data_IF_459037773059
#
_entry.id   IF_459037773059
#
_cell.length_a   1.000
_cell.length_b   1.000
_cell.length_c   1.000
_cell.angle_alpha   90.00
_cell.angle_beta   90.00
_cell.angle_gamma   90.00
#
_symmetry.space_group_name_H-M   'P 1'
#
loop_
_entity.id
_entity.type
_entity.pdbx_description
1 polymer ?
#
# COMPACT_ATOMS: atom_id res chain seq x y z
N UNK A 1 -2.30 -43.48 49.96
CA UNK A 1 -1.15 -44.37 50.17
C UNK A 1 -1.09 -43.84 48.36
N UNK A 2 0.25 -43.84 48.08
CA UNK A 2 0.65 -43.58 46.32
C UNK A 2 0.92 -44.75 46.02
N UNK A 3 1.96 -44.90 44.69
CA UNK A 3 1.48 -44.24 43.53
C UNK A 3 1.73 -45.41 42.41
N UNK A 4 1.63 -45.07 41.47
CA UNK A 4 2.13 -46.02 40.35
C UNK A 4 2.55 -44.97 38.70
N UNK A 5 3.63 -44.97 39.00
CA UNK A 5 4.67 -45.00 37.68
C UNK A 5 4.30 -45.03 36.63
N UNK A 6 4.03 -44.34 35.56
CA UNK A 6 3.96 -44.69 34.43
C UNK A 6 5.85 -44.38 34.15
N UNK A 7 6.32 -45.27 33.57
CA UNK A 7 8.00 -45.13 32.95
C UNK A 7 7.92 -45.21 31.51
N UNK A 8 8.56 -43.65 31.47
CA UNK A 8 8.77 -43.60 29.63
C UNK A 8 9.62 -44.39 29.25
N UNK A 9 9.29 -45.45 28.02
CA UNK A 9 10.23 -46.21 27.30
C UNK A 9 10.74 -45.04 26.28
N UNK A 10 11.56 -44.22 26.32
CA UNK A 10 12.32 -43.67 24.76
C UNK A 10 12.87 -45.15 24.65
N UNK A 11 12.42 -45.54 23.20
CA UNK A 11 13.51 -46.31 22.01
C UNK A 11 14.40 -45.61 20.50
N UNK A 12 15.41 -45.31 21.37
CA UNK A 12 16.34 -44.76 19.90
C UNK A 12 15.94 -45.51 18.55
N UNK A 13 15.60 -45.00 17.73
CA UNK A 13 16.01 -45.53 16.53
C UNK A 13 17.44 -45.38 15.94
N UNK A 14 18.17 -46.73 16.25
CA UNK A 14 19.32 -46.71 15.30
C UNK A 14 19.00 -46.58 13.73
N UNK A 15 19.68 -45.94 12.91
CA UNK A 15 19.57 -45.87 11.42
C UNK A 15 21.15 -46.73 11.61
N UNK A 16 21.30 -48.42 11.08
CA UNK A 16 22.20 -48.55 10.68
C UNK A 16 22.35 -49.03 9.09
N UNK A 17 22.34 -48.34 8.26
CA UNK A 17 22.81 -48.88 7.11
C UNK A 17 23.99 -49.83 6.31
N UNK A 18 23.02 -50.62 6.19
CA UNK A 18 23.50 -51.71 5.39
C UNK A 18 22.74 -52.42 4.75
N UNK A 19 22.71 -52.70 2.99
CA UNK A 19 22.56 -52.93 2.02
C UNK A 19 21.95 -54.41 2.24
N UNK A 20 20.95 -54.66 2.57
CA UNK A 20 20.06 -56.20 1.49
C UNK A 20 19.01 -56.09 1.67
N UNK A 21 18.12 -56.03 0.89
CA UNK A 21 16.78 -56.92 0.97
C UNK A 21 15.65 -56.16 1.79
N UNK A 22 14.69 -55.16 1.52
CA UNK A 22 13.60 -54.65 2.44
C UNK A 22 12.32 -55.36 2.07
N UNK A 23 11.96 -56.71 2.57
CA UNK A 23 11.17 -57.26 2.74
C UNK A 23 9.86 -56.81 3.09
N UNK A 24 9.08 -56.23 2.52
CA UNK A 24 8.10 -55.29 2.67
C UNK A 24 6.67 -56.42 3.55
N UNK A 25 6.73 -56.13 4.54
CA UNK A 25 5.73 -57.52 5.47
C UNK A 25 3.98 -56.53 4.93
N UNK A 26 3.70 -57.39 4.39
CA UNK A 26 2.08 -56.85 3.87
C UNK A 26 1.17 -56.36 5.30
N UNK A 27 0.82 -55.06 5.84
CA UNK A 27 0.01 -55.25 7.07
C UNK A 27 0.59 -53.71 7.97
N UNK A 28 0.67 -52.57 7.47
CA UNK A 28 0.42 -51.47 7.91
C UNK A 28 0.48 -50.13 6.57
N UNK A 29 -0.26 -50.79 6.04
CA UNK A 29 -0.40 -48.85 5.00
C UNK A 29 -2.42 -49.12 4.53
N UNK A 30 -3.11 -48.97 5.21
CA UNK A 30 -4.39 -47.93 5.44
C UNK A 30 -4.36 -47.70 6.33
N UNK A 31 -4.93 -46.52 6.40
CA UNK A 31 -4.97 -45.11 7.12
C UNK A 31 -4.32 -44.29 6.90
N UNK A 32 -3.71 -43.49 6.09
CA UNK A 32 -3.30 -42.13 5.95
C UNK A 32 -3.96 -41.74 4.29
N UNK A 33 -4.90 -42.35 4.14
CA UNK A 33 -5.87 -41.05 3.26
C UNK A 33 -6.71 -40.15 4.09
N UNK A 34 -5.94 -38.54 4.10
CA UNK A 34 -6.91 -37.40 4.32
C UNK A 34 -7.94 -37.83 3.22
N UNK A 35 -9.70 -37.35 3.77
CA UNK A 35 -10.61 -37.89 3.29
C UNK A 35 -10.68 -36.04 2.04
N UNK A 36 -10.03 -36.47 0.97
CA UNK A 36 -10.51 -35.18 -0.35
C UNK A 36 -11.85 -35.14 -0.28
N UNK A 37 -12.70 -34.48 0.17
CA UNK A 37 -13.65 -33.97 -0.18
C UNK A 37 -13.40 -32.31 -0.97
N UNK A 38 -12.57 -32.76 -2.28
CA UNK A 38 -11.74 -31.93 -2.95
C UNK A 38 -12.79 -30.65 -3.55
N UNK A 39 -13.35 -29.58 -2.52
CA UNK A 39 -13.32 -28.52 -3.53
C UNK A 39 -13.08 -28.42 -4.56
N UNK A 40 -13.66 -27.81 -6.07
CA UNK A 40 -12.39 -27.70 -7.34
C UNK A 40 -11.37 -26.34 -7.01
N UNK A 41 -10.72 -26.00 -6.76
CA UNK A 41 -9.78 -25.58 -7.20
C UNK A 41 -9.42 -24.68 -8.69
N UNK A 42 -9.38 -23.67 -8.89
CA UNK A 42 -9.57 -22.90 -10.43
C UNK A 42 -8.05 -22.92 -10.52
N UNK A 43 -7.55 -22.89 -12.06
CA UNK A 43 -6.22 -22.34 -12.46
C UNK A 43 -6.33 -20.58 -12.20
N UNK A 44 -5.28 -20.56 -12.37
CA UNK A 44 -4.88 -18.94 -12.59
C UNK A 44 -5.09 -18.18 -13.62
N UNK A 45 -5.51 -18.65 -14.82
CA UNK A 45 -6.38 -18.75 -16.14
C UNK A 45 -7.64 -18.39 -15.85
N UNK A 46 -8.14 -19.38 -15.25
CA UNK A 46 -9.71 -19.20 -14.52
C UNK A 46 -10.14 -18.31 -13.94
N UNK A 47 -9.43 -18.36 -13.20
CA UNK A 47 -9.31 -17.25 -12.14
C UNK A 47 -9.73 -15.73 -12.41
N UNK A 48 -8.66 -15.41 -12.87
CA UNK A 48 -8.39 -14.15 -14.10
C UNK A 48 -9.49 -14.08 -14.92
N UNK A 49 -9.86 -14.95 -15.69
CA UNK A 49 -11.06 -14.79 -16.14
C UNK A 49 -12.24 -14.38 -15.86
N UNK A 50 -12.72 -15.09 -14.67
CA UNK A 50 -14.10 -15.02 -13.74
C UNK A 50 -13.06 -13.89 -13.03
N UNK A 51 -12.58 -13.61 -12.22
CA UNK A 51 -12.24 -11.98 -11.68
C UNK A 51 -12.44 -10.81 -12.94
N UNK A 52 -11.83 -11.30 -13.60
CA UNK A 52 -11.94 -9.88 -14.63
C UNK A 52 -13.60 -9.45 -15.31
N UNK A 53 -14.17 -10.53 -15.48
CA UNK A 53 -15.80 -10.16 -15.54
C UNK A 53 -16.59 -9.33 -14.59
N UNK A 54 -15.94 -9.66 -12.96
CA UNK A 54 -16.38 -8.97 -12.03
C UNK A 54 -15.61 -7.41 -11.68
N UNK A 55 -14.58 -7.54 -12.05
CA UNK A 55 -14.15 -6.58 -11.82
C UNK A 55 -14.08 -4.94 -12.27
N UNK A 56 -14.39 -3.97 -11.41
CA UNK A 56 -14.81 -2.51 -11.64
C UNK A 56 -13.88 -1.85 -11.77
N UNK A 57 -13.62 -0.95 -12.79
CA UNK A 57 -12.35 -0.02 -12.71
C UNK A 57 -13.46 1.45 -11.90
N UNK A 58 -12.87 1.82 -11.17
CA UNK A 58 -13.65 3.11 -10.36
C UNK A 58 -12.64 4.62 -11.20
N UNK A 59 -13.55 5.69 -11.46
CA UNK A 59 -12.91 7.13 -11.41
C UNK A 59 -13.83 7.93 -10.88
N UNK A 60 -12.95 8.70 -9.32
CA UNK A 60 -14.09 9.20 -8.76
C UNK A 60 -13.34 10.82 -8.34
N UNK A 61 -14.18 11.37 -9.67
CA UNK A 61 -13.91 12.84 -9.65
C UNK A 61 -13.84 13.91 -7.90
N UNK A 62 -13.08 14.40 -7.95
CA UNK A 62 -12.91 15.29 -6.82
C UNK A 62 -13.94 16.36 -6.79
N UNK A 63 -15.09 16.69 -5.25
CA UNK A 63 -15.60 17.42 -5.14
C UNK A 63 -15.32 19.18 -4.74
N UNK A 64 -13.90 19.38 -4.58
CA UNK A 64 -13.22 20.42 -4.26
C UNK A 64 -12.16 20.87 -5.90
N UNK A 65 -11.66 20.02 -6.02
CA UNK A 65 -11.07 20.09 -7.88
C UNK A 65 -11.77 19.38 -8.67
N UNK A 66 -12.45 19.50 -10.14
CA UNK A 66 -13.03 19.71 -10.77
C UNK A 66 -11.98 18.57 -12.12
N UNK A 67 -10.67 19.23 -11.87
CA UNK A 67 -9.47 18.42 -12.61
C UNK A 67 -8.81 17.52 -12.14
N UNK A 68 -9.20 17.12 -10.71
CA UNK A 68 -8.66 15.96 -10.18
C UNK A 68 -9.63 14.73 -9.70
N UNK A 69 -9.11 13.79 -9.96
CA UNK A 69 -9.69 12.60 -9.78
C UNK A 69 -9.05 11.31 -9.01
N UNK A 70 -9.40 10.47 -8.37
CA UNK A 70 -9.40 9.35 -8.20
C UNK A 70 -9.83 8.38 -8.86
N UNK A 71 -8.54 7.22 -8.67
CA UNK A 71 -8.59 5.72 -9.07
C UNK A 71 -8.39 4.84 -8.95
N UNK A 72 -9.29 3.77 -8.96
CA UNK A 72 -9.42 2.62 -7.58
C UNK A 72 -10.16 1.52 -8.83
N UNK A 73 -10.04 0.07 -8.18
CA UNK A 73 -10.89 -1.01 -8.35
C UNK A 73 -12.43 -1.16 -7.28
N UNK A 74 -12.99 -1.84 -8.15
CA UNK A 74 -13.94 -2.74 -7.10
C UNK A 74 -14.17 -4.44 -7.81
N UNK A 75 -15.10 -4.63 -6.78
CA UNK A 75 -15.72 -5.76 -7.81
C UNK A 75 -17.22 -6.37 -7.51
N UNK A 76 -17.83 -6.84 -8.52
CA UNK A 76 -19.41 -7.26 -8.06
C UNK A 76 -19.97 -8.49 -7.28
N UNK A 77 -20.53 -8.06 -6.37
CA UNK A 77 -20.88 -8.95 -4.80
C UNK A 77 -22.14 -9.58 -4.92
N UNK A 78 -23.42 -8.68 -6.24
CA UNK A 78 -24.42 -9.21 -6.50
C UNK A 78 -24.60 -8.84 -7.88
N UNK A 79 -25.62 -9.44 -8.64
CA UNK A 79 -25.55 -9.46 -10.19
C UNK A 79 -26.63 -8.51 -10.46
N UNK A 80 -27.07 -7.85 -9.38
CA UNK A 80 -27.66 -6.69 -10.03
C UNK A 80 -27.04 -5.19 -9.68
N UNK A 81 -25.64 -5.51 -9.71
CA UNK A 81 -25.08 -4.42 -9.73
C UNK A 81 -24.37 -3.56 -8.06
N UNK A 82 -24.37 -4.20 -7.43
CA UNK A 82 -23.95 -4.04 -6.09
C UNK A 82 -21.82 -4.68 -6.25
N UNK A 83 -21.45 -3.54 -5.62
CA UNK A 83 -19.79 -3.15 -5.83
C UNK A 83 -19.36 -3.13 -4.60
N UNK A 84 -18.32 -3.97 -4.48
CA UNK A 84 -17.20 -3.49 -3.01
C UNK A 84 -16.45 -3.02 -3.97
N UNK A 85 -15.82 -1.46 -2.96
CA UNK A 85 -14.44 -0.77 -3.11
C UNK A 85 -13.65 -0.34 -1.92
N UNK A 86 -12.90 0.30 -1.61
CA UNK A 86 -12.64 1.06 -0.58
C UNK A 86 -12.86 2.23 -0.30
N UNK A 87 -13.34 2.72 0.91
CA UNK A 87 -13.59 4.09 1.10
C UNK A 87 -12.74 5.30 0.55
N UNK A 88 -11.57 5.41 0.75
CA UNK A 88 -10.44 5.80 0.13
C UNK A 88 -10.49 6.65 -1.24
N UNK A 89 -10.72 5.51 -2.19
CA UNK A 89 -11.30 5.65 -3.22
C UNK A 89 -12.05 6.86 -3.93
N UNK A 90 -13.51 7.16 -3.13
CA UNK A 90 -14.26 7.77 -3.27
C UNK A 90 -13.80 8.96 -2.41
N UNK A 91 -13.30 8.81 -1.40
CA UNK A 91 -13.43 10.42 -0.18
C UNK A 91 -12.95 11.69 -1.10
N UNK A 92 -13.74 12.62 -0.74
CA UNK A 92 -14.02 13.75 -1.06
C UNK A 92 -14.69 14.04 -2.33
N UNK A 93 -15.16 12.62 -3.32
CA UNK A 93 -15.81 12.41 -4.42
C UNK A 93 -17.01 13.12 -4.94
N UNK A 94 -16.82 13.83 -5.83
CA UNK A 94 -18.63 14.60 -6.11
C UNK A 94 -19.29 13.89 -7.22
N UNK A 95 -18.44 12.47 -7.34
CA UNK A 95 -19.49 11.79 -7.97
C UNK A 95 -18.57 10.16 -8.36
N UNK A 96 -19.22 9.33 -8.40
CA UNK A 96 -17.98 8.07 -9.19
C UNK A 96 -18.59 7.58 -10.32
N UNK A 97 -17.93 7.32 -11.41
CA UNK A 97 -18.09 6.26 -12.58
C UNK A 97 -17.68 4.70 -12.18
N UNK A 98 -18.30 4.14 -12.35
CA UNK A 98 -18.20 2.77 -12.89
C UNK A 98 -18.11 2.10 -13.80
N UNK A 99 -17.21 0.97 -14.20
CA UNK A 99 -16.86 0.53 -15.58
C UNK A 99 -16.93 -1.09 -15.54
N UNK A 100 -17.60 -2.10 -16.05
CA UNK A 100 -17.49 -3.43 -15.50
C UNK A 100 -17.52 -3.92 -17.17
N UNK A 101 -17.11 -4.85 -17.32
CA UNK A 101 -16.75 -5.34 -18.79
C UNK A 101 -16.96 -4.40 -20.02
N UNK A 102 -16.64 -3.47 -20.15
CA UNK A 102 -16.76 -2.38 -20.56
C UNK A 102 -17.88 -1.58 -21.16
N UNK A 103 -18.99 -1.70 -20.20
CA UNK A 103 -19.63 -0.69 -19.99
C UNK A 103 -19.52 0.50 -18.73
N UNK A 104 -19.88 1.47 -19.05
CA UNK A 104 -19.91 2.41 -18.26
C UNK A 104 -21.35 2.63 -17.43
N UNK A 105 -20.61 2.65 -15.86
CA UNK A 105 -22.11 3.29 -15.31
C UNK A 105 -22.19 4.73 -14.19
N UNK A 106 -22.94 5.59 -14.80
CA UNK A 106 -22.57 7.16 -13.54
C UNK A 106 -23.45 7.54 -12.71
N UNK A 107 -24.66 6.54 -13.00
CA UNK A 107 -25.50 6.95 -11.51
C UNK A 107 -25.36 5.38 -10.87
N UNK A 108 -24.24 6.14 -9.81
CA UNK A 108 -23.87 5.33 -9.35
C UNK A 108 -24.50 5.78 -7.73
N UNK A 109 -24.90 4.85 -6.55
CA UNK A 109 -25.33 5.21 -5.56
C UNK A 109 -24.75 4.38 -3.95
N UNK A 110 -24.51 5.10 -2.94
CA UNK A 110 -23.81 4.41 -2.26
C UNK A 110 -24.79 3.37 -1.62
N UNK A 111 -24.69 2.11 -0.73
CA UNK A 111 -25.62 1.37 0.52
C UNK A 111 -24.57 1.68 1.34
N UNK A 112 -23.96 1.12 1.84
CA UNK A 112 -23.10 1.77 2.91
C UNK A 112 -21.56 1.98 2.69
N UNK A 113 -20.58 3.14 3.70
CA UNK A 113 -19.37 2.99 3.51
C UNK A 113 -19.28 3.32 4.91
N UNK A 114 -18.19 2.67 5.55
CA UNK A 114 -17.27 2.38 6.54
C UNK A 114 -15.74 3.45 6.43
N UNK A 115 -15.85 4.51 7.12
CA UNK A 115 -14.36 5.07 7.37
C UNK A 115 -13.47 4.45 7.48
N UNK A 116 -13.63 3.68 9.24
CA UNK A 116 -12.66 3.03 10.12
C UNK A 116 -11.94 1.45 9.56
N UNK A 117 -13.17 0.86 8.58
CA UNK A 117 -12.57 -0.39 7.66
C UNK A 117 -12.10 0.00 6.19
N UNK A 118 -11.96 1.33 5.94
CA UNK A 118 -12.17 1.69 4.59
C UNK A 118 -12.77 0.90 3.81
N UNK A 119 -13.80 0.46 3.63
CA UNK A 119 -14.88 -0.33 3.10
C UNK A 119 -16.29 0.66 2.08
N UNK A 120 -16.21 0.54 1.11
CA UNK A 120 -17.14 1.07 0.51
C UNK A 120 -18.13 0.05 -0.31
N UNK A 121 -19.87 0.30 -0.12
CA UNK A 121 -20.23 -1.03 -1.29
C UNK A 121 -21.69 0.15 -2.10
N UNK A 122 -21.07 0.17 -3.09
CA UNK A 122 -22.25 1.06 -4.40
C UNK A 122 -22.80 -0.06 -5.07
N UNK A 123 -24.11 0.90 -5.05
CA UNK A 123 -25.19 0.15 -6.18
C UNK A 123 -24.92 1.04 -7.56
N UNK A 124 -25.05 0.22 -8.54
CA UNK A 124 -25.28 0.65 -9.71
C UNK A 124 -26.27 0.25 -10.26
N UNK A 125 -27.22 0.46 -11.36
CA UNK A 125 -28.69 -0.07 -12.29
C UNK A 125 -27.78 -1.10 -12.92
N UNK A 126 -27.60 -2.40 -12.87
CA UNK A 126 -27.12 -3.20 -13.68
C UNK A 126 -28.05 -4.62 -13.60
N UNK A 127 -27.86 -5.24 -14.63
CA UNK A 127 -28.77 -6.61 -13.90
C UNK A 127 -27.54 -8.27 -14.84
N UNK A 128 -27.41 -9.31 -14.39
CA UNK A 128 -26.96 -9.94 -14.81
C UNK A 128 -25.15 -9.93 -14.70
N UNK A 129 -24.98 -9.20 -14.10
CA UNK A 129 -23.07 -8.81 -13.83
C UNK A 129 -22.76 -10.23 -13.01
N UNK A 130 -21.79 -10.34 -13.21
CA UNK A 130 -20.72 -11.57 -12.86
C UNK A 130 -20.17 -11.38 -10.95
N UNK A 131 -21.17 -11.58 -10.11
CA UNK A 131 -21.08 -11.95 -9.07
C UNK A 131 -19.40 -12.55 -8.60
N UNK A 132 -18.65 -11.98 -7.20
CA UNK A 132 -17.46 -13.31 -7.24
C UNK A 132 -18.13 -13.37 -5.34
N UNK A 133 -18.05 -14.92 -5.03
CA UNK A 133 -18.54 -15.56 -3.95
C UNK A 133 -17.37 -15.11 -2.61
N UNK A 134 -18.18 -14.79 -1.78
CA UNK A 134 -17.35 -14.07 -0.63
C UNK A 134 -17.16 -15.72 0.27
N UNK A 135 -15.78 -15.58 0.32
CA UNK A 135 -14.96 -16.56 1.09
C UNK A 135 -15.71 -16.65 2.72
N UNK A 136 -15.68 -17.54 3.18
CA UNK A 136 -15.76 -17.95 4.67
C UNK A 136 -15.41 -17.11 5.59
N UNK A 137 -14.63 -16.50 5.71
CA UNK A 137 -13.52 -15.62 6.36
C UNK A 137 -12.19 -15.88 7.07
N UNK A 138 -11.75 -14.71 8.11
CA UNK A 138 -10.36 -14.81 8.26
C UNK A 138 -9.92 -16.53 8.50
N UNK A 139 -10.49 -16.89 9.79
CA UNK A 139 -10.34 -18.17 10.03
C UNK A 139 -10.18 -19.21 9.56
N UNK A 140 -10.84 -19.14 8.22
CA UNK A 140 -10.36 -20.02 6.98
C UNK A 140 -8.98 -19.84 6.19
N UNK A 141 -8.13 -18.40 5.90
CA UNK A 141 -7.03 -18.19 5.67
C UNK A 141 -6.05 -18.65 6.44
N UNK A 142 -5.10 -19.46 5.51
CA UNK A 142 -3.65 -19.89 6.43
C UNK A 142 -3.02 -19.60 5.75
N UNK A 143 -1.66 -19.16 6.64
CA UNK A 143 -0.20 -18.63 5.60
C UNK A 143 0.13 -19.78 4.92
N UNK A 144 0.56 -19.43 3.47
CA UNK A 144 1.00 -19.68 2.54
C UNK A 144 0.15 -20.39 1.52
N UNK A 145 -1.07 -20.31 1.82
CA UNK A 145 -2.47 -20.51 0.79
C UNK A 145 -2.49 -19.37 -0.31
N UNK A 146 -2.14 -20.55 -1.67
CA UNK A 146 -1.92 -19.73 -3.09
C UNK A 146 -3.28 -18.02 -2.85
N UNK A 147 -2.93 -17.30 -3.65
CA UNK A 147 -4.08 -16.20 -3.72
C UNK A 147 -3.99 -15.88 -5.34
N UNK A 148 -4.62 -14.99 -5.49
CA UNK A 148 -5.08 -14.20 -6.99
C UNK A 148 -5.04 -12.71 -6.51
N UNK A 149 -4.67 -11.44 -6.59
CA UNK A 149 -5.04 -10.44 -6.46
C UNK A 149 -5.30 -9.56 -8.20
N UNK A 150 -6.79 -8.90 -8.48
CA UNK A 150 -7.05 -8.43 -9.61
C UNK A 150 -7.25 -7.04 -9.14
N UNK A 151 -6.80 -5.85 -10.31
CA UNK A 151 -6.76 -4.72 -9.77
C UNK A 151 -6.91 -3.41 -11.48
N UNK A 152 -7.06 -2.95 -11.45
CA UNK A 152 -6.63 -1.64 -12.36
C UNK A 152 -5.41 -0.85 -11.96
N UNK A 153 -4.14 -1.23 -11.72
CA UNK A 153 -3.55 -0.42 -10.96
C UNK A 153 -2.92 0.71 -12.29
N UNK A 154 -2.93 1.69 -12.17
CA UNK A 154 -2.07 3.31 -12.61
C UNK A 154 -3.16 3.19 -13.89
N UNK A 155 -4.45 2.88 -13.95
CA UNK A 155 -5.65 2.46 -14.74
C UNK A 155 -5.79 1.79 -15.68
N UNK A 156 -4.26 0.47 -15.84
CA UNK A 156 -4.09 -0.50 -16.64
C UNK A 156 -4.97 -1.52 -16.22
N UNK A 157 -6.41 -1.51 -16.92
CA UNK A 157 -7.72 -2.23 -16.92
C UNK A 157 -7.56 -3.70 -16.75
N UNK A 158 -7.78 -4.52 -15.93
CA UNK A 158 -7.77 -5.75 -16.20
C UNK A 158 -6.34 -6.80 -15.23
N UNK A 159 -5.69 -6.16 -14.38
CA UNK A 159 -4.68 -6.63 -13.98
C UNK A 159 -4.61 -7.54 -13.46
N UNK A 160 -3.67 -8.76 -13.25
CA UNK A 160 -3.89 -9.98 -12.59
C UNK A 160 -3.03 -10.23 -12.11
N UNK A 161 -2.44 -10.55 -10.60
CA UNK A 161 -1.08 -10.80 -9.96
C UNK A 161 -1.25 -12.04 -9.20
N UNK A 162 -0.19 -12.57 -9.32
CA UNK A 162 -0.46 -14.19 -8.14
C UNK A 162 0.67 -13.93 -6.83
N UNK A 163 0.15 -14.75 -5.54
CA UNK A 163 0.88 -14.92 -4.23
C UNK A 163 0.70 -15.46 -3.54
N UNK A 164 1.30 -15.81 -2.31
CA UNK A 164 0.80 -16.27 -1.14
C UNK A 164 0.45 -15.30 0.09
N UNK A 165 -0.77 -16.37 0.80
CA UNK A 165 -0.66 -15.36 2.40
C UNK A 165 0.43 -15.12 3.06
N UNK A 166 1.17 -14.05 3.08
CA UNK A 166 2.46 -14.23 3.86
C UNK A 166 1.77 -14.54 5.51
N UNK A 167 1.04 -13.50 6.01
CA UNK A 167 0.69 -13.81 7.23
C UNK A 167 -1.13 -12.95 7.59
N UNK A 168 -1.15 -12.95 9.04
CA UNK A 168 -2.51 -12.31 9.67
C UNK A 168 -1.36 -11.39 10.27
N UNK A 169 -2.04 -10.08 10.42
CA UNK A 169 -1.20 -9.10 10.75
C UNK A 169 -2.79 -8.00 11.56
N UNK A 170 -2.08 -7.69 12.75
CA UNK A 170 -3.19 -6.45 13.38
C UNK A 170 -2.58 -5.29 13.21
N UNK A 171 -3.40 -4.56 12.54
CA UNK A 171 -3.48 -3.00 12.33
C UNK A 171 -3.87 -2.45 13.68
N UNK A 172 -3.32 -1.50 14.23
CA UNK A 172 -3.63 -1.05 15.50
C UNK A 172 -4.29 0.20 15.04
N UNK A 173 -4.08 0.83 13.47
CA UNK A 173 -4.50 2.27 13.31
C UNK A 173 -6.78 2.30 12.67
N UNK A 174 -6.34 0.67 12.02
CA UNK A 174 -7.72 0.12 11.03
C UNK A 174 -8.36 -0.47 12.68
N UNK A 175 -8.03 -0.61 14.10
CA UNK A 175 -8.20 -1.73 14.72
C UNK A 175 -8.52 -3.05 14.53
N UNK A 176 -8.07 -3.73 12.64
CA UNK A 176 -8.32 -4.69 12.88
C UNK A 176 -7.21 -5.62 12.41
N UNK A 177 -7.44 -7.20 12.22
CA UNK A 177 -6.15 -8.39 11.37
C UNK A 177 -6.33 -7.78 9.92
N UNK A 178 -5.12 -7.79 9.49
CA UNK A 178 -5.22 -7.55 7.86
C UNK A 178 -4.65 -9.01 7.59
N UNK A 179 -4.90 -9.15 6.09
CA UNK A 179 -4.38 -10.49 5.19
C UNK A 179 -3.09 -9.85 4.63
N UNK A 180 -1.83 -10.42 5.46
CA UNK A 180 -0.44 -9.96 4.39
C UNK A 180 -0.16 -10.90 3.47
N UNK A 181 0.01 -10.60 2.32
CA UNK A 181 -0.08 -11.30 0.76
C UNK A 181 0.83 -10.77 0.35
N UNK A 182 1.90 -12.02 -0.85
CA UNK A 182 2.94 -11.54 -1.64
C UNK A 182 2.61 -10.76 -3.05
N UNK A 183 1.45 -11.03 -3.22
CA UNK A 183 0.24 -11.03 -4.65
C UNK A 183 1.12 -9.13 -4.88
N UNK A 184 1.51 -8.78 -5.99
CA UNK A 184 2.12 -7.23 -6.37
C UNK A 184 0.19 -6.69 -6.52
N UNK A 185 0.58 -5.56 -5.47
CA UNK A 185 -0.42 -4.37 -5.89
C UNK A 185 0.24 -3.33 -6.23
N UNK A 186 -0.34 -2.36 -6.65
CA UNK A 186 0.22 -1.00 -6.59
C UNK A 186 -1.01 -0.07 -6.32
N UNK A 187 -0.76 1.63 -6.60
CA UNK A 187 -2.09 2.71 -6.64
C UNK A 187 -2.98 2.18 -7.64
N UNK A 188 -4.14 2.32 -8.02
CA UNK A 188 -5.04 1.79 -8.40
C UNK A 188 -5.68 0.20 -8.11
N UNK A 189 -5.03 -0.59 -8.00
CA UNK A 189 -5.29 -1.54 -7.12
C UNK A 189 -6.17 -2.04 -6.23
N UNK A 190 -6.27 -0.64 -5.05
CA UNK A 190 -6.85 -0.27 -3.92
C UNK A 190 -8.72 -0.94 -4.26
N UNK A 191 -9.30 -1.70 -3.47
CA UNK A 191 -10.74 -1.97 -3.85
C UNK A 191 -10.69 -3.40 -4.49
N UNK A 192 -9.75 -3.85 -5.35
CA UNK A 192 -9.79 -4.92 -6.45
C UNK A 192 -9.72 -6.16 -5.25
N UNK A 193 -10.73 -7.69 -5.37
CA UNK A 193 -10.68 -8.60 -4.81
C UNK A 193 -8.99 -9.02 -4.70
N UNK A 194 -9.06 -9.81 -3.29
CA UNK A 194 -7.84 -11.22 -3.06
C UNK A 194 -8.41 -12.63 -3.26
N UNK A 195 -8.12 -13.50 -4.03
CA UNK A 195 -9.21 -14.61 -4.40
C UNK A 195 -8.35 -15.65 -3.91
N UNK A 196 -9.01 -16.87 -3.10
CA UNK A 196 -8.27 -17.86 -3.19
C UNK A 196 -8.52 -18.83 -4.00
N UNK A 197 -7.55 -20.23 -4.23
CA UNK A 197 -7.80 -20.62 -5.28
C UNK A 197 -9.06 -21.31 -5.86
N UNK A 198 -10.60 -21.72 -4.67
CA UNK A 198 -11.61 -21.60 -4.89
C UNK A 198 -12.47 -20.98 -5.90
N UNK A 199 -11.77 -19.56 -6.04
CA UNK A 199 -12.12 -18.53 -6.78
C UNK A 199 -13.37 -17.67 -5.62
N UNK A 200 -13.02 -17.76 -4.35
CA UNK A 200 -13.67 -16.83 -3.16
C UNK A 200 -12.76 -15.77 -2.63
N UNK A 201 -13.73 -14.27 -2.76
CA UNK A 201 -13.39 -13.60 -2.05
C UNK A 201 -13.13 -13.77 -0.57
N UNK A 202 -11.72 -13.70 -0.22
CA UNK A 202 -10.96 -13.37 0.93
C UNK A 202 -10.51 -12.16 1.75
N UNK A 203 -10.29 -10.98 0.95
CA UNK A 203 -9.69 -9.67 1.28
C UNK A 203 -9.91 -9.16 -0.07
N UNK A 204 -10.07 -7.73 0.49
CA UNK A 204 -9.96 -6.58 -0.51
C UNK A 204 -8.39 -5.26 -0.48
N UNK A 205 -7.94 -5.61 -2.12
CA UNK A 205 -6.51 -5.37 -1.68
C UNK A 205 -7.08 -3.06 -1.07
N UNK A 206 -6.40 -3.37 -0.46
CA UNK A 206 -5.99 -1.70 0.47
C UNK A 206 -4.36 -1.00 0.42
N UNK A 207 -3.99 -1.36 1.23
CA UNK A 207 -2.38 -0.35 1.65
C UNK A 207 -1.18 -1.59 1.09
N UNK A 208 -0.74 -0.83 0.44
CA UNK A 208 1.04 -1.43 0.14
C UNK A 208 2.16 -0.09 1.25
N UNK A 209 2.71 -1.38 1.41
CA UNK A 209 4.04 -0.59 2.65
C UNK A 209 4.79 -0.21 1.46
N UNK A 210 5.20 1.14 1.54
CA UNK A 210 5.85 1.35 0.42
C UNK A 210 7.28 1.05 0.95
N UNK A 211 7.92 0.92 2.27
CA UNK A 211 9.23 0.82 2.48
C UNK A 211 9.73 -0.68 2.29
N UNK A 212 8.88 -1.65 1.88
CA UNK A 212 9.47 -3.14 1.73
C UNK A 212 8.81 -3.96 0.53
N UNK A 213 9.58 -4.80 -0.12
CA UNK A 213 9.38 -5.34 -1.10
C UNK A 213 7.80 -6.49 -0.58
N UNK A 214 7.20 -6.84 -1.40
CA UNK A 214 5.95 -7.60 -1.34
C UNK A 214 5.21 -7.62 -0.14
N UNK A 215 5.25 -6.48 0.41
CA UNK A 215 4.48 -6.30 1.46
C UNK A 215 3.27 -5.20 1.38
N UNK A 216 2.14 -6.50 0.92
CA UNK A 216 0.68 -6.29 0.66
C UNK A 216 0.13 -6.34 1.32
N UNK A 217 -1.43 -5.27 1.40
CA UNK A 217 -2.41 -5.97 2.63
C UNK A 217 -3.61 -5.97 1.84
N UNK A 218 -4.76 -7.18 2.30
CA UNK A 218 -5.81 -6.93 2.04
C UNK A 218 -7.07 -6.58 3.36
N UNK A 219 -7.95 -6.44 3.55
CA UNK A 219 -8.80 -5.97 4.27
C UNK A 219 -9.73 -7.13 4.55
N UNK A 220 -10.14 -8.29 5.52
CA UNK A 220 -10.54 -9.28 5.51
C UNK A 220 -12.00 -9.35 5.01
N UNK A 221 -12.37 -10.31 4.13
CA UNK A 221 -14.25 -10.49 3.87
C UNK A 221 -14.92 -10.39 4.97
N UNK A 222 -14.69 -10.56 6.11
CA UNK A 222 -15.43 -10.60 7.24
C UNK A 222 -15.86 -9.05 7.63
N UNK A 223 -14.96 -8.13 7.33
CA UNK A 223 -15.08 -6.88 7.64
C UNK A 223 -16.08 -6.25 6.63
N UNK A 224 -16.22 -6.96 5.58
CA UNK A 224 -17.26 -6.70 4.33
C UNK A 224 -18.56 -6.81 4.73
N UNK A 225 -18.62 -8.04 5.39
CA UNK A 225 -19.97 -8.79 5.91
C UNK A 225 -20.60 -8.12 6.74
N UNK A 226 -20.07 -7.68 7.44
CA UNK A 226 -19.68 -6.73 8.96
C UNK A 226 -20.42 -5.59 8.78
N UNK A 227 -20.24 -5.01 7.26
CA UNK A 227 -20.37 -3.73 6.91
C UNK A 227 -21.94 -4.00 6.11
N UNK A 228 -21.82 -5.23 5.13
CA UNK A 228 -23.20 -5.43 4.56
C UNK A 228 -24.49 -6.06 5.57
N UNK A 229 -24.11 -6.65 6.66
CA UNK A 229 -25.05 -7.64 7.77
C UNK A 229 -25.57 -5.69 8.49
N UNK A 230 -24.56 -4.47 8.87
CA UNK A 230 -25.49 -3.16 9.05
C UNK A 230 -26.14 -2.34 8.32
N UNK A 231 -25.80 -3.08 6.89
CA UNK A 231 -26.37 -2.06 5.37
C UNK A 231 -28.00 -1.51 5.47
N UNK A 232 -27.98 -0.75 4.99
CA UNK A 232 -30.06 -0.06 4.78
C UNK A 232 -30.42 -1.40 3.95
N UNK A 233 -31.61 -1.55 3.74
CA UNK A 233 -32.02 -2.51 2.77
C UNK A 233 -32.00 -2.04 1.25
N UNK A 234 -32.02 -0.93 0.93
CA UNK A 234 -31.82 -0.16 -0.40
C UNK A 234 -30.78 1.07 -0.15
N UNK A 235 -30.05 1.21 -1.59
CA UNK A 235 -28.81 2.25 -1.52
C UNK A 235 -30.04 3.73 -1.57
N UNK A 236 -29.68 4.53 -1.19
CA UNK A 236 -30.85 5.84 -1.10
C UNK A 236 -29.33 6.75 -1.19
N UNK A 237 -28.59 7.05 -0.67
CA UNK A 237 -27.12 8.15 -0.79
C UNK A 237 -26.60 8.18 -1.99
N UNK A 238 -26.35 9.14 -2.93
CA UNK A 238 -25.59 9.87 -3.99
C UNK A 238 -23.88 9.56 -2.96
N UNK A 239 -23.10 9.86 -4.24
CA UNK A 239 -21.92 9.34 -3.72
C UNK A 239 -21.41 11.04 -3.35
N UNK A 240 -21.37 12.03 -4.04
CA UNK A 240 -21.34 13.63 -3.22
C UNK A 240 -22.17 13.69 -1.79
N UNK A 241 -23.49 13.22 -1.52
CA UNK A 241 -23.93 13.14 -0.05
C UNK A 241 -22.89 12.55 0.89
N UNK A 242 -22.40 11.00 0.50
CA UNK A 242 -21.79 10.17 1.25
C UNK A 242 -20.43 10.95 1.97
N UNK A 243 -19.45 11.28 0.07
CA UNK A 243 -18.24 11.48 0.53
C UNK A 243 -17.59 12.42 0.42
N UNK A 244 -18.73 13.63 -0.21
CA UNK A 244 -18.20 15.09 -0.11
C UNK A 244 -18.68 15.86 1.07
N UNK A 245 -19.46 15.36 1.62
CA UNK A 245 -20.07 16.50 2.92
C UNK A 245 -19.08 16.24 4.08
N UNK A 246 -18.09 15.99 4.08
CA UNK A 246 -17.72 15.27 5.28
C UNK A 246 -15.72 17.56 5.12
N UNK A 247 -16.29 18.08 4.20
CA UNK A 247 -15.56 19.38 4.18
C UNK A 247 -16.27 20.35 4.50
N UNK A 248 -16.65 20.86 5.11
CA UNK A 248 -16.56 22.54 5.18
C UNK A 248 -15.49 23.56 5.43
N UNK A 249 -15.45 23.96 4.32
CA UNK A 249 -14.21 25.42 4.41
C UNK A 249 -14.27 25.66 5.99
N UNK A 250 -13.42 26.08 6.48
CA UNK A 250 -13.42 26.95 7.80
C UNK A 250 -14.27 26.75 8.65
N UNK A 251 -14.72 25.46 9.14
CA UNK A 251 -15.92 25.54 10.39
C UNK A 251 -15.40 24.45 11.22
N UNK A 252 -14.69 24.77 12.35
CA UNK A 252 -14.56 23.61 13.83
C UNK A 252 -15.52 22.77 14.35
N UNK A 253 -15.35 21.54 14.03
CA UNK A 253 -16.78 20.75 14.69
C UNK A 253 -16.28 20.56 15.68
N UNK A 254 -17.32 19.95 16.67
CA UNK A 254 -17.06 19.75 18.14
C UNK A 254 -16.44 18.49 18.78
N UNK A 255 -15.49 19.29 19.60
CA UNK A 255 -14.84 18.32 20.49
C UNK A 255 -15.17 16.59 20.45
N UNK A 256 -13.71 15.63 19.86
CA UNK A 256 -14.21 14.52 20.63
C UNK A 256 -14.14 12.97 19.71
N UNK A 257 -14.40 13.28 18.69
CA UNK A 257 -14.50 12.46 17.67
C UNK A 257 -12.94 11.99 16.75
N UNK A 258 -12.39 10.60 16.70
CA UNK A 258 -11.53 9.70 15.82
C UNK A 258 -11.30 10.30 14.27
N UNK A 259 -11.70 11.57 13.56
CA UNK A 259 -11.67 11.79 12.47
C UNK A 259 -10.20 12.27 12.00
N UNK A 260 -9.55 12.08 12.34
CA UNK A 260 -8.08 12.83 12.01
C UNK A 260 -6.60 11.72 11.63
N UNK A 261 -6.35 12.08 9.93
CA UNK A 261 -5.53 11.74 9.44
C UNK A 261 -3.96 11.64 10.21
N UNK A 262 -3.19 10.86 10.71
CA UNK A 262 -2.09 10.76 11.71
C UNK A 262 -0.62 10.42 10.29
N UNK A 263 0.12 11.72 10.59
CA UNK A 263 1.79 11.31 9.94
C UNK A 263 2.55 10.82 11.15
N UNK A 264 3.14 9.40 11.18
CA UNK A 264 3.92 8.89 12.18
C UNK A 264 5.21 9.09 11.37
N UNK A 265 6.04 10.21 11.67
CA UNK A 265 7.56 10.00 11.19
C UNK A 265 8.81 9.74 12.09
N UNK A 266 9.57 9.04 11.91
CA UNK A 266 10.24 8.27 12.72
C UNK A 266 11.62 8.53 12.08
N UNK A 267 12.77 9.36 12.79
CA UNK A 267 14.14 9.39 12.55
C UNK A 267 14.88 8.22 13.09
N UNK A 268 14.73 7.45 11.77
CA UNK A 268 15.62 6.11 11.22
C UNK A 268 17.36 6.78 11.42
N UNK A 269 17.77 8.01 11.35
CA UNK A 269 19.13 8.53 10.50
C UNK A 269 19.73 8.71 11.88
N UNK A 270 21.19 8.36 12.03
CA UNK A 270 22.38 8.54 13.09
C UNK A 270 22.90 9.99 12.65
N UNK A 271 22.90 10.58 11.40
CA UNK A 271 23.09 11.89 11.05
C UNK A 271 22.68 13.00 11.16
N UNK A 272 21.33 12.62 10.81
CA UNK A 272 20.45 14.06 11.07
C UNK A 272 19.65 13.91 12.01
N UNK A 273 19.38 15.74 12.26
CA UNK A 273 18.04 15.84 12.89
C UNK A 273 17.33 16.50 12.27
N UNK A 274 15.83 15.85 12.53
CA UNK A 274 14.83 16.75 12.22
C UNK A 274 14.34 17.62 12.74
N UNK A 275 14.41 18.99 11.59
CA UNK A 275 14.39 20.60 12.27
C UNK A 275 12.90 21.16 11.98
N UNK A 276 12.08 20.74 10.86
CA UNK A 276 11.49 20.99 10.38
C UNK A 276 10.50 19.83 9.96
N UNK A 277 9.18 19.91 9.86
CA UNK A 277 8.23 19.51 9.23
C UNK A 277 6.87 20.57 8.41
N UNK A 278 6.77 20.59 7.16
CA UNK A 278 5.66 21.04 6.40
C UNK A 278 4.82 20.14 6.57
N UNK A 279 3.61 20.11 6.44
CA UNK A 279 2.30 19.59 5.60
C UNK A 279 1.28 21.01 4.85
N UNK A 280 1.07 20.43 4.20
CA UNK A 280 0.54 21.73 3.18
C UNK A 280 -0.71 20.72 2.49
N UNK A 281 -1.56 21.60 2.22
CA UNK A 281 -2.69 21.20 1.15
C UNK A 281 -2.18 20.43 0.00
N UNK A 282 -2.52 19.48 -0.86
CA UNK A 282 -1.61 19.32 -2.10
C UNK A 282 -2.16 20.28 -3.26
N UNK A 283 -3.29 21.00 -3.41
CA UNK A 283 -2.89 22.07 -4.04
C UNK A 283 -2.73 23.31 -3.90
N UNK A 284 -1.54 23.35 -2.50
CA UNK A 284 -1.19 24.46 -2.25
C UNK A 284 -0.05 24.64 -2.89
N UNK A 285 -0.05 26.10 -3.14
CA UNK A 285 1.54 26.51 -4.08
C UNK A 285 2.78 26.81 -2.93
N UNK A 286 2.21 26.73 -1.79
CA UNK A 286 2.98 26.84 -0.62
C UNK A 286 2.73 26.18 0.67
N UNK A 287 4.42 25.42 1.54
CA UNK A 287 4.55 24.23 1.92
C UNK A 287 3.97 24.55 3.26
N UNK A 288 3.48 26.02 4.04
CA UNK A 288 3.20 26.72 4.94
C UNK A 288 3.77 26.94 6.16
N UNK A 289 3.50 26.24 7.60
CA UNK A 289 4.35 26.13 8.71
C UNK A 289 5.18 25.16 9.04
N UNK A 290 6.12 25.65 10.11
CA UNK A 290 6.87 23.96 10.29
C UNK A 290 5.25 23.93 11.69
N UNK A 291 5.15 22.48 11.41
CA UNK A 291 4.80 21.63 12.80
C UNK A 291 5.65 21.11 14.01
N UNK A 292 6.41 21.50 13.89
CA UNK A 292 7.40 21.33 14.75
C UNK A 292 7.50 22.14 16.00
N UNK A 293 7.58 23.35 15.48
CA UNK A 293 8.04 24.70 16.23
C UNK A 293 9.51 24.51 17.02
N UNK A 294 9.11 24.78 18.09
CA UNK A 294 10.59 25.16 18.89
C UNK A 294 11.15 23.33 19.49
N UNK A 295 10.30 22.20 18.44
CA UNK A 295 10.90 20.99 18.78
C UNK A 295 11.49 19.96 17.77
N UNK A 296 12.23 19.04 18.04
CA UNK A 296 13.11 18.66 16.80
C UNK A 296 12.93 17.04 17.36
N UNK A 297 13.25 16.43 15.97
CA UNK A 297 13.16 14.80 16.35
C UNK A 297 14.26 14.17 16.36
N UNK A 298 15.08 13.91 17.05
CA UNK A 298 16.68 13.34 17.43
C UNK A 298 16.73 11.74 16.95
N UNK A 299 17.92 11.36 16.34
CA UNK A 299 17.93 10.04 15.77
C UNK A 299 17.69 9.00 16.98
N UNK A 300 16.76 8.13 16.54
CA UNK A 300 16.14 7.22 17.17
C UNK A 300 14.76 7.09 17.76
N UNK A 301 14.06 9.08 17.50
CA UNK A 301 12.90 9.36 18.60
C UNK A 301 12.05 9.13 16.96
N UNK A 302 10.61 9.59 17.56
CA UNK A 302 9.35 9.53 16.56
C UNK A 302 8.76 10.60 17.09
N UNK A 303 7.79 11.17 15.79
CA UNK A 303 6.67 11.87 16.20
C UNK A 303 5.68 11.76 15.43
N UNK A 304 4.27 11.96 15.99
CA UNK A 304 3.17 12.05 14.89
C UNK A 304 2.30 13.53 14.55
N UNK A 305 2.27 13.96 13.44
CA UNK A 305 1.39 14.84 13.27
C UNK A 305 -0.12 14.10 13.16
N UNK A 306 -0.78 14.57 14.10
CA UNK A 306 -2.56 14.88 13.36
C UNK A 306 -3.04 16.26 13.09
N UNK A 307 -3.69 15.68 11.71
CA UNK A 307 -4.66 16.49 10.75
C UNK A 307 -5.66 16.13 10.81
N UNK A 308 -6.41 17.11 9.76
CA UNK A 308 -8.12 16.75 8.81
C UNK A 308 -7.95 15.88 8.36
N UNK A 309 -8.57 15.17 7.94
CA UNK A 309 -8.75 14.54 6.52
C UNK A 309 -8.68 15.56 5.55
N UNK A 310 -8.21 15.12 4.53
CA UNK A 310 -7.26 15.94 3.46
C UNK A 310 -6.69 15.43 2.17
N UNK A 311 -5.99 15.61 1.18
CA UNK A 311 -4.91 15.45 0.73
C UNK A 311 -3.85 16.54 0.75
N UNK A 312 -2.85 15.96 1.13
CA UNK A 312 -1.62 17.06 1.63
C UNK A 312 -0.16 16.12 1.13
N UNK A 313 0.47 17.15 0.78
CA UNK A 313 2.09 17.10 0.82
C UNK A 313 2.78 17.42 1.89
N UNK A 314 3.78 16.35 2.22
CA UNK A 314 4.94 16.69 3.14
C UNK A 314 5.92 16.99 2.73
N UNK A 315 6.61 17.42 3.53
CA UNK A 315 8.24 17.70 3.28
C UNK A 315 8.59 17.86 4.51
N UNK A 316 10.07 17.65 4.67
CA UNK A 316 10.79 17.18 6.18
C UNK A 316 12.42 17.35 5.79
N UNK A 317 12.90 18.20 6.65
CA UNK A 317 14.43 19.32 6.65
C UNK A 317 14.98 18.87 8.11
N UNK A 318 15.95 18.66 7.93
CA UNK A 318 17.16 18.90 9.01
C UNK A 318 16.88 20.54 9.20
N UNK A 319 18.40 20.80 10.32
CA UNK A 319 18.49 21.99 10.70
C UNK A 319 19.16 23.44 9.97
N UNK A 320 19.40 22.40 8.93
CA UNK A 320 20.24 23.03 7.76
C UNK A 320 19.36 23.20 6.48
N UNK A 321 18.18 22.90 6.36
CA UNK A 321 17.19 22.89 5.46
C UNK A 321 17.37 22.14 4.25
N UNK A 322 18.20 21.10 4.74
CA UNK A 322 18.64 19.73 3.64
C UNK A 322 17.31 19.27 3.72
N UNK A 323 16.34 18.88 2.65
CA UNK A 323 15.48 18.06 2.31
C UNK A 323 15.79 16.35 2.52
N UNK A 324 14.98 16.02 3.57
CA UNK A 324 15.28 14.58 3.94
C UNK A 324 14.69 13.33 3.17
N UNK A 325 13.24 14.17 2.88
CA UNK A 325 12.21 13.56 2.78
C UNK A 325 10.67 14.94 2.05
N UNK A 326 10.38 13.88 1.02
CA UNK A 326 8.93 14.41 0.38
C UNK A 326 7.67 13.67 0.00
N UNK A 327 6.56 13.51 0.21
CA UNK A 327 5.92 12.47 0.37
C UNK A 327 4.60 13.42 -0.48
N UNK A 328 3.90 13.07 -1.39
CA UNK A 328 2.85 13.54 -2.21
C UNK A 328 1.59 12.99 -2.22
N UNK A 329 0.43 14.13 -2.22
CA UNK A 329 -0.75 13.23 -1.94
C UNK A 329 -1.40 12.47 -1.14
N UNK A 330 -1.02 12.71 0.12
CA UNK A 330 -1.10 11.53 1.42
C UNK A 330 -2.54 11.82 1.71
N UNK A 331 -3.45 10.55 1.57
CA UNK A 331 -4.96 10.77 1.89
C UNK A 331 -5.20 10.27 3.31
N UNK A 332 -4.35 9.49 4.06
CA UNK A 332 -4.63 8.82 4.71
C UNK A 332 -3.61 8.51 5.92
N UNK A 333 -3.32 7.48 6.93
CA UNK A 333 -2.22 7.29 7.92
C UNK A 333 -1.45 7.02 7.48
N UNK A 334 0.18 7.63 7.38
CA UNK A 334 0.98 7.47 7.07
C UNK A 334 2.03 7.53 8.13
N UNK A 335 3.29 6.67 7.64
CA UNK A 335 4.23 6.34 8.06
C UNK A 335 6.04 6.79 7.34
N UNK A 336 6.65 7.99 7.86
CA UNK A 336 7.34 7.91 6.87
C UNK A 336 8.94 7.65 7.99
N UNK A 337 10.07 7.00 7.90
CA UNK A 337 11.24 6.70 8.13
C UNK A 337 11.93 7.44 7.43
N UNK A 338 12.73 8.25 8.20
CA UNK A 338 13.86 9.42 7.38
C UNK A 338 15.00 7.98 7.59
N UNK A 339 15.45 7.67 6.77
CA UNK A 339 16.90 6.61 6.98
C UNK A 339 16.49 5.14 7.28
N UNK A 340 17.09 4.57 8.05
CA UNK A 340 16.71 3.04 8.62
C UNK A 340 17.87 2.19 8.60
N UNK A 341 17.92 0.98 9.56
CA UNK A 341 18.76 0.04 9.44
C UNK A 341 19.48 -0.42 8.17
N UNK A 342 21.10 0.28 8.35
CA UNK A 342 21.84 -0.77 6.91
C UNK A 342 21.87 0.52 5.94
N UNK A 343 21.31 1.97 5.91
CA UNK A 343 21.43 2.72 4.82
C UNK A 343 22.20 3.81 5.41
N UNK A 344 23.14 4.50 4.41
CA UNK A 344 24.01 5.51 4.85
C UNK A 344 23.63 6.80 3.74
N UNK A 345 23.77 7.79 4.11
CA UNK A 345 23.08 9.66 2.99
C UNK A 345 23.80 9.54 2.32
N UNK A 346 24.16 9.39 1.09
CA UNK A 346 24.05 10.57 -0.17
C UNK A 346 23.21 11.89 -0.08
N UNK A 347 24.25 13.08 0.39
CA UNK A 347 23.73 13.86 0.48
C UNK A 347 24.20 15.48 -0.87
N UNK A 348 22.96 15.25 -1.90
CA UNK A 348 23.58 16.07 -2.81
C UNK A 348 23.17 17.30 -2.84
N UNK A 349 24.33 18.72 -2.97
CA UNK A 349 23.85 20.06 -2.94
C UNK A 349 24.14 20.39 -4.20
N UNK A 350 23.00 21.34 -4.71
CA UNK A 350 22.90 21.97 -5.79
C UNK A 350 23.61 23.41 -5.48
N UNK A 351 25.19 23.93 -6.19
CA UNK A 351 25.60 25.04 -6.15
C UNK A 351 25.66 25.43 -7.24
N UNK A 352 25.06 25.01 -8.39
CA UNK A 352 24.77 25.30 -9.91
C UNK A 352 24.00 26.84 -9.65
N UNK A 353 23.63 26.83 -11.21
CA UNK A 353 22.59 28.10 -11.42
C UNK A 353 21.65 27.68 -12.34
N UNK A 354 21.17 26.13 -11.91
CA UNK A 354 20.04 25.53 -12.78
C UNK A 354 19.40 24.56 -11.77
N UNK A 355 18.37 24.39 -11.95
CA UNK A 355 17.44 23.31 -11.29
C UNK A 355 17.68 22.03 -11.70
N UNK A 356 17.91 20.99 -10.17
CA UNK A 356 17.89 19.53 -10.74
C UNK A 356 16.86 19.27 -10.84
N UNK A 357 16.11 18.33 -11.79
CA UNK A 357 14.70 17.76 -12.16
C UNK A 357 14.83 16.47 -11.86
N UNK A 358 15.82 15.62 -12.46
CA UNK A 358 16.21 14.09 -12.30
C UNK A 358 17.25 14.08 -11.86
N UNK A 359 17.23 13.15 -10.74
CA UNK A 359 18.24 12.58 -10.34
C UNK A 359 18.27 10.53 -10.38
N UNK A 360 19.23 10.33 -11.22
CA UNK A 360 19.38 8.56 -11.09
C UNK A 360 20.81 8.37 -10.47
N UNK A 361 20.60 7.40 -9.26
CA UNK A 361 21.19 6.76 -8.34
C UNK A 361 21.38 5.40 -8.73
N UNK A 362 22.29 5.21 -9.56
CA UNK A 362 22.71 3.73 -9.86
C UNK A 362 23.50 2.77 -9.35
N UNK A 363 23.89 1.43 -9.37
CA UNK A 363 24.55 0.99 -8.55
C UNK A 363 26.07 0.71 -9.41
N UNK A 364 26.94 0.95 -9.24
CA UNK A 364 28.39 1.04 -10.32
C UNK A 364 28.56 -0.25 -11.16
N UNK A 365 27.53 -1.31 -10.65
CA UNK A 365 27.82 -2.55 -11.43
C UNK A 365 26.52 -2.56 -12.48
N UNK A 366 25.89 -1.98 -12.05
CA UNK A 366 24.67 -1.57 -13.39
C UNK A 366 25.03 -1.24 -14.77
N UNK A 367 24.00 -1.73 -15.61
CA UNK A 367 24.09 -1.37 -16.97
C UNK A 367 23.21 -0.47 -17.46
N UNK A 368 22.20 -0.15 -16.49
CA UNK A 368 21.65 0.89 -16.61
C UNK A 368 21.29 1.75 -15.01
N UNK A 369 20.77 2.74 -15.83
CA UNK A 369 20.20 4.15 -14.62
C UNK A 369 19.50 4.16 -13.60
N UNK A 370 18.31 2.87 -14.01
CA UNK A 370 17.20 2.58 -13.08
C UNK A 370 16.09 4.05 -13.08
N UNK A 371 15.24 4.06 -12.25
CA UNK A 371 14.17 5.38 -11.90
C UNK A 371 14.88 6.56 -11.61
N UNK A 372 14.09 7.73 -11.58
CA UNK A 372 14.06 8.72 -11.49
C UNK A 372 14.21 9.32 -9.85
N UNK A 373 15.16 9.29 -8.99
CA UNK A 373 14.94 8.97 -7.39
C UNK A 373 13.92 11.10 -6.82
N UNK A 374 13.92 11.47 -7.93
CA UNK A 374 13.25 12.66 -7.44
C UNK A 374 11.48 12.95 -8.05
N UNK A 375 11.39 11.59 -8.74
CA UNK A 375 9.89 11.62 -9.19
C UNK A 375 9.67 13.12 -9.73
N UNK A 376 8.51 12.94 -11.13
CA UNK A 376 8.34 14.14 -11.27
C UNK A 376 7.97 15.09 -10.75
N UNK A 377 8.02 15.30 -9.53
CA UNK A 377 7.35 16.44 -9.06
C UNK A 377 7.92 17.73 -8.15
N UNK A 378 9.65 16.66 -7.78
CA UNK A 378 10.58 17.14 -6.72
C UNK A 378 11.80 17.88 -7.70
N UNK A 379 12.02 18.74 -7.29
CA UNK A 379 13.12 20.15 -7.85
C UNK A 379 14.37 20.15 -7.08
N UNK A 380 15.69 20.09 -7.11
CA UNK A 380 16.60 20.78 -6.32
C UNK A 380 17.05 22.02 -6.95
N UNK A 381 16.64 23.08 -6.09
CA UNK A 381 16.57 24.85 -6.88
C UNK A 381 18.59 24.80 -6.88
N UNK A 382 18.61 25.68 -7.95
CA UNK A 382 20.13 26.12 -7.58
C UNK A 382 20.37 27.08 -6.27
N UNK A 383 21.80 26.94 -6.42
CA UNK A 383 23.21 27.66 -5.23
C UNK A 383 22.59 27.27 -3.64
N UNK A 384 21.58 27.04 -3.29
CA UNK A 384 21.62 26.86 -1.85
C UNK A 384 20.64 25.50 -2.03
N UNK A 385 20.18 24.84 -2.68
CA UNK A 385 19.25 23.08 -2.55
C UNK A 385 19.67 22.04 -2.33
N UNK A 386 19.63 21.69 -1.46
CA UNK A 386 20.22 20.18 -0.58
C UNK A 386 19.25 19.02 -0.71
N UNK A 387 19.52 17.79 -0.94
CA UNK A 387 18.54 16.94 -0.83
C UNK A 387 19.42 15.73 -0.39
N UNK A 388 18.62 14.79 0.81
CA UNK A 388 19.56 13.36 1.12
C UNK A 388 18.72 12.50 0.76
N UNK A 389 19.15 11.80 0.01
CA UNK A 389 19.06 10.22 -0.06
C UNK A 389 19.68 9.31 0.85
N UNK A 390 18.86 7.84 0.71
CA UNK A 390 19.69 6.95 1.57
C UNK A 390 19.89 5.85 1.01
N UNK A 391 21.06 5.58 1.29
CA UNK A 391 21.37 4.00 0.11
C UNK A 391 22.07 3.22 0.95
N UNK A 392 21.67 1.55 0.24
CA UNK A 392 23.14 1.10 0.74
C UNK A 392 24.33 1.18 1.32
N UNK A 393 25.23 0.66 1.83
CA UNK A 393 26.59 1.14 1.98
C UNK A 393 27.03 0.09 0.37
N UNK A 394 27.68 0.89 -0.21
CA UNK A 394 27.94 -0.17 -1.84
C UNK A 394 28.98 1.36 -2.66
N UNK A 395 29.16 1.11 -4.03
CA UNK A 395 29.99 1.55 -5.00
C UNK A 395 28.67 2.14 -6.32
N UNK A 396 28.23 3.67 -6.20
CA UNK A 396 27.13 4.08 -7.26
C UNK A 396 27.85 5.20 -7.99
N UNK A 397 27.32 5.39 -9.53
CA UNK A 397 27.20 5.57 -10.49
C UNK A 397 26.06 7.01 -10.74
N UNK A 398 26.04 8.21 -10.75
CA UNK A 398 24.89 9.10 -9.99
C UNK A 398 25.39 9.57 -11.65
N UNK A 399 23.89 10.45 -12.17
CA UNK A 399 23.34 11.43 -12.64
C UNK A 399 22.32 12.55 -12.25
N UNK A 400 22.30 13.94 -12.95
CA UNK A 400 21.37 14.90 -12.74
C UNK A 400 21.50 15.72 -13.62
N UNK A 401 20.27 16.06 -14.00
CA UNK A 401 19.51 16.91 -15.12
C UNK A 401 18.70 17.98 -15.03
N UNK A 402 18.20 18.31 -15.44
CA UNK A 402 17.48 19.89 -15.58
C UNK A 402 16.49 19.50 -15.67
N UNK A 403 15.53 20.39 -15.95
CA UNK A 403 13.98 20.65 -16.74
C UNK A 403 13.61 20.04 -18.63
N UNK A 404 14.95 20.76 -18.74
CA UNK A 404 15.09 20.31 -20.35
C UNK A 404 15.58 18.95 -20.79
N UNK A 405 16.06 18.21 -19.27
CA UNK A 405 16.41 16.75 -20.02
C UNK A 405 17.81 16.92 -20.28
N UNK A 406 18.66 18.28 -20.25
CA UNK A 406 19.74 18.37 -20.67
C UNK A 406 20.72 17.77 -19.12
N UNK A 407 21.91 17.07 -19.65
CA UNK A 407 22.79 16.57 -18.54
C UNK A 407 23.45 17.38 -17.98
N UNK A 408 23.39 17.43 -16.46
CA UNK A 408 23.78 18.69 -15.99
C UNK A 408 25.42 18.49 -14.91
N UNK A 409 25.09 16.83 -14.46
CA UNK A 409 26.57 16.53 -13.85
C UNK A 409 26.25 15.11 -13.87
N UNK A 410 27.30 14.40 -13.89
CA UNK A 410 27.84 13.05 -14.02
C UNK A 410 28.67 12.62 -12.75
N UNK A 411 28.96 11.27 -12.33
CA UNK A 411 30.10 10.93 -11.53
C UNK A 411 29.91 9.17 -11.50
N UNK A 412 31.25 8.44 -11.36
CA UNK A 412 31.20 7.02 -11.33
C UNK A 412 32.05 6.52 -10.76
N UNK A 413 31.89 5.41 -10.11
CA UNK A 413 32.13 4.27 -9.29
C UNK A 413 32.62 4.88 -8.01
N UNK A 414 31.50 5.85 -7.22
CA UNK A 414 31.76 6.72 -5.91
C UNK A 414 31.40 5.56 -5.07
N UNK A 415 32.22 5.45 -3.97
CA UNK A 415 31.87 4.60 -2.83
C UNK A 415 31.91 5.08 -1.70
N UNK A 416 30.20 5.20 -1.50
CA UNK A 416 29.46 5.51 -0.56
C UNK A 416 29.04 4.26 0.52
N UNK A 417 29.73 4.41 1.72
CA UNK A 417 30.03 2.95 2.46
C UNK A 417 29.96 4.28 3.71
N UNK A 418 29.90 5.47 3.83
CA UNK A 418 29.19 6.47 5.26
C UNK A 418 28.26 7.36 4.34
N UNK A 419 28.41 8.61 5.29
CA UNK A 419 27.62 9.99 4.98
C UNK A 419 28.24 10.42 3.79
N UNK A 420 28.25 10.44 2.28
CA UNK A 420 28.49 10.47 1.62
C UNK A 420 28.11 12.76 0.83
N UNK A 421 28.75 12.99 0.54
CA UNK A 421 28.44 14.58 -0.17
C UNK A 421 28.81 14.66 -1.57
N UNK A 422 27.42 14.72 -2.50
CA UNK A 422 28.30 15.05 -3.62
C UNK A 422 27.63 16.74 -4.42
N UNK A 423 28.89 17.08 -4.54
CA UNK A 423 27.83 19.07 -5.10
C UNK A 423 28.46 18.97 -6.64
N UNK A 424 26.99 19.09 -7.27
CA UNK A 424 26.90 19.98 -8.52
C UNK A 424 27.26 21.14 -8.41
N UNK A 425 28.11 21.34 -9.21
CA UNK A 425 28.67 22.61 -9.12
C UNK A 425 28.46 23.40 -10.45
N UNK A 426 28.84 24.77 -10.43
CA UNK A 426 28.98 25.87 -11.90
C UNK A 426 29.85 25.17 -13.20
N UNK A 427 29.03 25.33 -14.05
CA UNK A 427 30.19 24.72 -15.28
C UNK A 427 30.94 25.97 -15.40
#
# INVERSE_FOLDING_TARGET
>A
MSPVQKRMKLSACFVFLSITLLVVLPGCMDDLAPAATGQKEYTLEELAAMGGQSLAYIEAPSAIDPGMYSLGSGFVIRSDGLIVTNYHVLEGAASATVEIGGQVYSDVLVLAADPEWDLAVLKVEADGLKALPLGRGLDSVNPGEAVVALGNPEGLKGTVSNGIVSSIRYDPDLGLDLIQTTAPISEGSSGGPLLNMRGEVIGINTLTYISGQNLNFAIPVDTLKQLLDSAPAEPSSSVAEVFAGGIQPGGASPEGRADALSVEIINGSDDFIICFVYISESDSDDWGEDLLGDRVIAPGDRHTITMDRGFYDLMITDCNDYVLHTDWDITGHARVEIGGAGLVPLVVLNESDFEIAYMFISPGTSDDWGYDWLASREIIPPGTGARVFFVPPGTYDLQAYDLSEELVAEAYGLEIIDSFTWTVSKW
#
